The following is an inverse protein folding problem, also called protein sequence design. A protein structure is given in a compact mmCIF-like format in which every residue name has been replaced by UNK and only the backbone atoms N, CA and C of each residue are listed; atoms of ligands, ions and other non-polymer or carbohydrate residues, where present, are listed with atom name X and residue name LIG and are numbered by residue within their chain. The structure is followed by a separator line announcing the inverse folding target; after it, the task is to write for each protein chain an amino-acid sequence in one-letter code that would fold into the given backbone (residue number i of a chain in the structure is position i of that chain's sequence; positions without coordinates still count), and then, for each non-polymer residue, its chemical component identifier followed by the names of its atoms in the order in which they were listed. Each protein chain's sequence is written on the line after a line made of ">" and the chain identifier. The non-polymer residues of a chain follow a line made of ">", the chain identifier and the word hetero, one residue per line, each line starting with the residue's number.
data_IF_320317669744
#
_entry.id   IF_320317669744
#
_cell.length_a   1.000
_cell.length_b   1.000
_cell.length_c   1.000
_cell.angle_alpha   90.00
_cell.angle_beta   90.00
_cell.angle_gamma   90.00
#
_symmetry.space_group_name_H-M   'P 1'
#
loop_
_entity.id
_entity.type
_entity.pdbx_description
1 polymer ?
#
# COMPACT_ATOMS: atom_id res chain seq x y z
N UNK A 1 -23.61 44.90 -10.64
CA UNK A 1 -23.09 44.65 -9.22
C UNK A 1 -24.19 43.98 -8.24
N UNK A 2 -23.29 42.66 -7.46
CA UNK A 2 -23.62 42.42 -6.46
C UNK A 2 -22.67 41.31 -6.58
N UNK A 3 -21.75 40.90 -5.35
CA UNK A 3 -20.99 39.67 -5.37
C UNK A 3 -20.95 38.39 -4.97
N UNK A 4 -20.43 37.18 -5.62
CA UNK A 4 -20.71 36.04 -5.29
C UNK A 4 -20.27 36.03 -4.19
N UNK A 5 -20.04 35.71 -2.91
CA UNK A 5 -19.10 35.21 -2.10
C UNK A 5 -18.49 34.34 -1.83
N UNK A 6 -16.76 34.10 -1.36
CA UNK A 6 -16.63 32.91 -0.79
C UNK A 6 -16.99 31.58 -0.38
N UNK A 7 -16.01 30.47 -1.91
CA UNK A 7 -16.61 29.17 -0.95
C UNK A 7 -15.72 28.55 -2.32
N UNK A 8 -14.38 28.45 -2.10
CA UNK A 8 -13.48 27.83 -2.76
C UNK A 8 -11.95 27.36 -1.83
N UNK A 9 -12.48 26.84 -0.79
CA UNK A 9 -11.81 25.63 -0.11
C UNK A 9 -11.94 24.26 -0.22
N UNK A 10 -12.19 23.68 -1.37
CA UNK A 10 -12.69 22.36 -1.37
C UNK A 10 -10.70 21.83 -1.49
N UNK A 11 -10.71 21.80 -0.29
CA UNK A 11 -9.44 20.90 -0.01
C UNK A 11 -9.73 19.74 -0.86
N UNK A 12 -8.76 19.58 -2.06
CA UNK A 12 -8.44 18.17 -3.06
C UNK A 12 -7.93 17.53 -2.13
N UNK A 13 -8.50 16.59 -1.38
CA UNK A 13 -7.61 15.14 -0.84
C UNK A 13 -8.17 14.20 -2.38
N UNK A 14 -6.84 13.40 -2.31
CA UNK A 14 -7.08 12.56 -3.91
C UNK A 14 -8.29 11.51 -3.08
N UNK A 15 -9.38 12.10 -4.38
CA UNK A 15 -10.83 11.19 -4.61
C UNK A 15 -10.61 9.72 -4.51
N UNK A 16 -10.09 8.85 -3.80
CA UNK A 16 -10.07 7.71 -3.58
C UNK A 16 -10.30 6.85 -2.17
N UNK A 17 -10.59 6.03 -1.99
CA UNK A 17 -10.51 5.85 -0.83
C UNK A 17 -9.33 5.19 -0.07
N UNK A 18 -8.78 6.14 0.76
CA UNK A 18 -7.11 6.20 1.38
C UNK A 18 -7.23 5.38 2.42
N UNK A 19 -6.18 4.41 2.58
CA UNK A 19 -6.18 3.38 3.79
C UNK A 19 -4.73 3.59 4.19
N UNK A 20 -4.65 3.78 5.70
CA UNK A 20 -3.43 3.78 6.44
C UNK A 20 -3.47 2.30 7.30
N UNK A 21 -2.35 1.60 7.31
CA UNK A 21 -2.37 0.17 7.76
C UNK A 21 -0.61 -0.11 8.52
N UNK A 22 -0.97 -0.41 9.65
CA UNK A 22 0.08 -1.25 10.18
C UNK A 22 0.26 -2.31 10.59
N UNK A 23 1.27 -2.85 9.94
CA UNK A 23 1.54 -4.15 9.52
C UNK A 23 2.80 -4.77 10.76
N UNK A 24 2.55 -5.68 11.78
CA UNK A 24 3.39 -6.01 13.02
C UNK A 24 3.88 -7.52 12.34
N UNK A 25 4.59 -7.84 12.42
CA UNK A 25 4.90 -9.34 12.37
C UNK A 25 5.97 -10.01 13.57
N UNK A 26 5.94 -10.46 14.30
CA UNK A 26 6.25 -10.82 15.58
C UNK A 26 6.72 -12.45 15.08
N UNK A 27 8.40 -12.93 15.48
CA UNK A 27 8.45 -13.92 14.91
C UNK A 27 9.12 -14.57 16.76
N UNK A 28 8.57 -15.83 16.81
CA UNK A 28 9.30 -16.30 17.62
C UNK A 28 10.21 -17.89 17.25
N UNK A 29 11.48 -17.93 17.25
CA UNK A 29 12.35 -18.97 17.01
C UNK A 29 12.53 -19.86 18.13
N UNK A 30 12.23 -19.57 19.90
CA UNK A 30 12.27 -20.24 20.13
C UNK A 30 11.71 -19.85 21.59
N UNK A 31 11.45 -20.53 23.16
CA UNK A 31 10.54 -20.03 24.10
C UNK A 31 11.45 -18.36 24.89
N UNK A 32 12.52 -18.11 24.36
CA UNK A 32 13.75 -16.91 25.12
C UNK A 32 13.67 -15.68 23.92
N UNK A 33 13.78 -16.23 22.63
CA UNK A 33 13.91 -15.36 22.07
C UNK A 33 13.42 -14.88 20.43
N UNK A 34 11.95 -13.41 20.52
CA UNK A 34 11.93 -13.20 19.81
C UNK A 34 11.56 -11.81 19.47
N UNK A 35 11.14 -11.69 18.01
CA UNK A 35 11.38 -10.28 17.32
C UNK A 35 10.29 -9.42 16.73
N UNK A 36 10.00 -8.25 17.01
CA UNK A 36 8.97 -7.67 16.54
C UNK A 36 9.20 -6.81 15.53
N UNK A 37 9.34 -6.72 14.49
CA UNK A 37 9.26 -5.97 12.65
C UNK A 37 7.83 -5.64 12.97
N UNK A 38 8.36 -4.30 12.23
CA UNK A 38 6.79 -3.62 11.88
C UNK A 38 6.73 -2.19 10.89
N UNK A 39 5.77 -1.93 9.89
CA UNK A 39 5.84 -1.37 9.06
C UNK A 39 4.28 -0.54 9.03
N UNK A 40 4.63 0.47 8.11
CA UNK A 40 3.26 1.87 8.02
C UNK A 40 2.79 1.93 6.61
N UNK A 41 1.90 1.90 5.95
CA UNK A 41 1.68 1.82 4.61
C UNK A 41 0.41 3.06 4.94
N UNK A 42 0.63 3.53 4.00
CA UNK A 42 -0.54 4.91 3.42
C UNK A 42 -0.62 4.07 2.15
N UNK A 43 -1.96 3.40 1.78
CA UNK A 43 -2.43 2.61 0.44
C UNK A 43 -1.15 1.37 -0.14
N UNK A 44 -0.29 1.96 -0.90
CA UNK A 44 0.80 0.63 -1.38
C UNK A 44 1.95 1.45 -1.28
N UNK A 45 1.97 2.29 0.00
CA UNK A 45 2.94 3.31 0.05
C UNK A 45 3.71 2.78 1.32
N UNK A 46 4.81 2.66 1.67
CA UNK A 46 5.59 2.36 2.62
C UNK A 46 6.39 3.67 3.78
N UNK A 47 5.45 4.42 4.55
CA UNK A 47 5.67 5.72 4.82
C UNK A 47 6.35 5.68 6.33
N UNK A 48 6.27 3.97 7.22
CA UNK A 48 6.91 3.59 8.15
C UNK A 48 7.71 2.14 8.21
N UNK A 49 9.18 2.56 8.77
CA UNK A 49 9.32 0.96 9.10
C UNK A 49 9.55 1.36 10.97
N UNK A 50 9.57 0.09 11.57
CA UNK A 50 10.48 0.25 13.06
C UNK A 50 11.37 -0.32 13.54
N UNK A 51 11.94 -0.01 14.66
CA UNK A 51 13.30 0.02 14.80
C UNK A 51 12.80 -0.71 15.57
N UNK A 52 13.74 -2.31 15.99
CA UNK A 52 12.96 -3.31 17.07
C UNK A 52 14.23 -2.82 18.17
N UNK A 53 15.53 -2.10 18.46
CA UNK A 53 16.41 -2.47 18.95
C UNK A 53 16.07 -1.34 19.81
N UNK A 54 15.79 0.08 18.90
CA UNK A 54 15.76 1.12 19.90
C UNK A 54 14.22 1.61 20.24
N UNK A 55 13.67 0.46 20.00
CA UNK A 55 11.50 0.85 19.64
C UNK A 55 10.82 2.01 19.63
N UNK A 56 11.86 2.77 18.10
CA UNK A 56 11.46 4.13 17.65
C UNK A 56 10.21 4.08 15.86
N UNK A 57 9.72 4.58 15.78
CA UNK A 57 9.21 4.79 14.41
C UNK A 57 10.98 4.79 13.17
N UNK A 58 10.94 4.29 12.16
CA UNK A 58 11.99 5.40 11.15
C UNK A 58 10.86 5.77 10.14
N UNK A 59 11.01 7.09 9.99
CA UNK A 59 10.00 7.78 8.85
C UNK A 59 10.81 7.66 7.80
N UNK A 60 9.98 7.36 6.52
CA UNK A 60 10.59 6.93 5.56
C UNK A 60 10.47 8.10 4.34
N UNK A 61 9.30 9.17 5.00
CA UNK A 61 9.29 10.26 3.89
C UNK A 61 9.54 11.38 5.09
N UNK A 62 9.57 12.67 4.69
CA UNK A 62 9.91 14.30 5.25
C UNK A 62 8.21 14.48 6.01
N UNK A 63 7.24 13.93 5.17
CA UNK A 63 6.05 13.98 5.65
C UNK A 63 5.46 12.46 6.46
N UNK A 64 6.05 11.91 6.90
CA UNK A 64 5.18 10.38 7.13
C UNK A 64 5.01 11.34 8.73
N UNK A 65 5.41 11.60 9.51
CA UNK A 65 4.70 12.00 10.32
C UNK A 65 3.61 12.64 10.71
N UNK A 66 3.38 13.17 9.60
CA UNK A 66 1.95 13.92 9.01
C UNK A 66 2.00 15.35 10.20
N UNK A 67 0.21 15.72 10.74
CA UNK A 67 0.57 16.90 11.75
C UNK A 67 0.92 17.01 12.94
N UNK A 68 1.31 15.67 13.54
CA UNK A 68 1.33 14.96 15.17
C UNK A 68 2.54 15.89 15.44
N UNK A 69 2.72 16.50 16.58
CA UNK A 69 3.37 17.07 17.26
C UNK A 69 5.25 15.57 17.35
N UNK A 70 6.05 16.68 17.95
CA UNK A 70 7.28 15.34 18.50
C UNK A 70 7.16 14.45 19.60
N UNK A 71 5.99 15.32 20.48
CA UNK A 71 5.66 14.95 22.20
C UNK A 71 4.89 13.47 21.67
N UNK A 72 3.84 14.16 20.99
CA UNK A 72 2.07 13.25 20.62
C UNK A 72 2.88 11.90 19.81
N UNK A 73 3.65 12.20 19.17
CA UNK A 73 4.56 10.92 18.25
C UNK A 73 5.58 10.02 19.21
N UNK A 74 6.50 11.07 20.35
CA UNK A 74 6.58 10.31 21.80
C UNK A 74 5.81 9.32 22.40
N UNK A 75 4.79 9.83 22.70
CA UNK A 75 3.77 9.08 23.23
C UNK A 75 2.94 7.71 22.74
N UNK A 76 2.93 7.93 21.63
CA UNK A 76 2.56 6.39 20.91
C UNK A 76 3.74 5.37 20.17
N UNK A 77 5.13 5.78 20.33
CA UNK A 77 6.09 5.29 20.20
C UNK A 77 5.75 4.22 21.37
N UNK A 78 6.32 5.10 22.86
CA UNK A 78 6.53 4.80 24.23
C UNK A 78 5.28 3.51 24.24
N UNK A 79 3.76 3.62 23.69
CA UNK A 79 2.96 2.93 23.88
C UNK A 79 2.98 1.63 23.02
N UNK A 80 3.51 2.24 21.72
CA UNK A 80 4.19 0.72 20.99
C UNK A 80 4.95 -0.20 21.54
N UNK A 81 5.68 0.34 22.10
CA UNK A 81 7.49 -0.33 22.26
C UNK A 81 6.47 -0.98 23.75
N UNK A 82 5.81 -1.19 24.67
CA UNK A 82 5.24 -1.36 25.99
C UNK A 82 4.37 -2.39 25.28
N UNK A 83 3.36 -2.25 24.46
CA UNK A 83 2.69 -2.99 23.82
C UNK A 83 3.52 -4.53 23.35
N UNK A 84 4.47 -4.13 22.31
CA UNK A 84 5.47 -4.82 21.97
C UNK A 84 6.16 -6.00 22.93
N UNK A 85 6.58 -5.45 23.68
CA UNK A 85 7.18 -6.10 24.95
C UNK A 85 6.74 -7.20 25.86
N UNK A 86 5.07 -6.38 25.70
CA UNK A 86 4.00 -7.29 26.54
C UNK A 86 3.60 -8.55 25.89
N UNK A 87 2.86 -8.16 24.83
CA UNK A 87 2.64 -9.04 24.00
C UNK A 87 3.66 -10.56 23.54
N UNK A 88 4.73 -10.12 23.35
CA UNK A 88 5.78 -10.78 23.61
C UNK A 88 5.95 -12.07 24.61
N UNK A 89 5.73 -11.17 25.82
CA UNK A 89 5.67 -12.43 27.06
C UNK A 89 4.54 -13.09 26.83
N UNK A 90 3.42 -12.47 26.70
CA UNK A 90 2.23 -13.36 26.99
C UNK A 90 2.10 -14.30 26.04
N UNK A 91 2.47 -14.42 24.50
CA UNK A 91 2.55 -15.17 23.62
C UNK A 91 3.57 -16.33 24.12
N UNK A 92 5.19 -15.88 24.67
CA UNK A 92 6.17 -17.03 25.21
C UNK A 92 5.54 -17.44 26.45
N UNK A 93 5.05 -16.96 27.75
CA UNK A 93 4.31 -17.67 28.73
C UNK A 93 3.16 -18.69 27.88
N UNK A 94 2.22 -18.44 27.12
CA UNK A 94 1.59 -19.40 26.37
C UNK A 94 1.68 -20.34 25.91
N UNK A 95 2.89 -20.28 25.08
CA UNK A 95 3.57 -21.20 24.48
C UNK A 95 4.59 -22.24 25.55
N UNK A 96 5.33 -21.79 26.60
CA UNK A 96 5.65 -22.32 27.85
C UNK A 96 4.77 -23.43 28.53
N UNK A 97 3.73 -22.59 28.47
CA UNK A 97 2.41 -23.21 29.03
C UNK A 97 1.82 -24.82 28.74
N UNK A 98 1.61 -24.80 27.54
CA UNK A 98 0.96 -25.41 26.37
C UNK A 98 2.13 -26.29 26.27
N UNK A 99 3.05 -26.10 26.05
CA UNK A 99 4.38 -27.17 25.95
C UNK A 99 4.55 -26.94 24.67
N UNK A 100 4.13 -26.09 23.53
CA UNK A 100 3.64 -25.55 22.41
C UNK A 100 5.32 -25.61 21.44
N UNK A 101 6.65 -25.37 22.35
CA UNK A 101 8.00 -25.18 21.98
C UNK A 101 8.58 -26.38 20.81
N UNK A 102 8.25 -27.54 21.12
CA UNK A 102 8.81 -28.17 19.91
C UNK A 102 7.97 -28.98 18.60
N UNK A 103 6.23 -28.21 18.65
CA UNK A 103 5.36 -28.62 17.94
C UNK A 103 5.59 -26.81 16.64
N UNK A 104 5.72 -26.41 17.52
CA UNK A 104 5.38 -25.30 16.15
C UNK A 104 6.53 -24.02 16.63
N UNK A 105 7.62 -24.29 16.86
CA UNK A 105 8.94 -23.49 16.89
C UNK A 105 9.88 -23.65 15.62
N UNK A 106 9.70 -22.83 14.74
CA UNK A 106 9.88 -21.38 14.98
C UNK A 106 8.29 -21.09 14.48
N UNK A 107 7.55 -20.12 15.03
CA UNK A 107 6.41 -20.05 14.16
C UNK A 107 6.44 -17.68 14.09
N UNK A 108 5.85 -17.24 13.37
CA UNK A 108 5.13 -15.91 13.23
C UNK A 108 3.89 -15.70 13.51
N UNK A 109 3.18 -14.31 14.70
CA UNK A 109 2.17 -14.02 14.46
C UNK A 109 2.64 -12.64 13.71
N UNK A 110 0.81 -12.50 12.84
CA UNK A 110 1.27 -11.20 11.76
C UNK A 110 -0.18 -10.66 12.27
N UNK A 111 0.32 -9.35 12.43
CA UNK A 111 -0.69 -8.24 13.00
C UNK A 111 -1.02 -6.98 11.53
N UNK A 112 -2.15 -7.27 11.59
CA UNK A 112 -2.72 -5.93 10.60
C UNK A 112 -3.88 -5.23 11.44
N UNK A 113 -2.91 -3.63 11.68
CA UNK A 113 -4.28 -3.13 12.58
C UNK A 113 -4.03 -1.20 11.49
N UNK A 114 -4.97 -0.89 11.21
CA UNK A 114 -5.18 0.45 10.23
C UNK A 114 -6.88 1.12 10.31
N UNK A 115 -6.81 2.20 9.30
CA UNK A 115 -8.28 2.77 9.07
C UNK A 115 -8.20 3.44 8.06
N UNK A 116 -9.41 3.11 7.22
CA UNK A 116 -9.60 3.57 5.90
C UNK A 116 -10.69 4.87 6.01
N UNK A 117 -10.29 5.27 5.32
CA UNK A 117 -11.20 7.02 4.58
C UNK A 117 -12.28 6.24 3.63
N UNK A 118 -13.47 6.54 3.62
CA UNK A 118 -14.05 5.86 2.23
C UNK A 118 -14.77 7.64 2.30
N UNK A 119 -15.34 7.70 0.93
CA UNK A 119 -15.49 9.04 0.65
C UNK A 119 -16.79 9.07 0.78
N UNK A 120 -16.91 10.30 1.77
CA UNK A 120 -18.55 10.75 2.38
C UNK A 120 -18.77 9.71 3.53
N UNK A 121 -18.42 8.66 3.79
CA UNK A 121 -19.16 8.13 4.96
C UNK A 121 -17.97 8.28 6.01
N UNK A 122 -18.01 7.63 6.87
CA UNK A 122 -17.27 7.28 8.50
C UNK A 122 -16.14 6.60 8.51
N UNK A 123 -14.69 7.26 8.84
CA UNK A 123 -13.52 6.46 8.64
C UNK A 123 -13.47 5.31 9.53
N UNK A 124 -13.02 4.07 8.80
CA UNK A 124 -13.96 2.49 8.90
C UNK A 124 -12.44 2.34 10.26
N UNK A 125 -11.87 1.41 11.22
CA UNK A 125 -10.68 0.63 11.34
C UNK A 125 -11.03 -0.81 11.37
N UNK A 126 -10.10 -0.78 11.22
CA UNK A 126 -9.81 -2.85 11.35
C UNK A 126 -8.63 -2.85 12.39
N UNK A 127 -8.97 -4.43 12.66
CA UNK A 127 -7.07 -5.40 13.18
C UNK A 127 -7.61 -7.10 12.98
N UNK A 128 -6.56 -7.05 12.83
CA UNK A 128 -6.68 -8.74 12.11
C UNK A 128 -5.52 -9.11 12.59
N UNK A 129 -5.22 -10.31 12.97
CA UNK A 129 -4.12 -11.14 13.65
C UNK A 129 -4.30 -12.75 13.14
N UNK A 130 -3.24 -12.97 12.21
CA UNK A 130 -3.06 -14.36 11.84
C UNK A 130 -1.78 -15.28 12.63
N UNK A 131 -1.85 -16.50 12.09
CA UNK A 131 -0.89 -17.65 12.81
C UNK A 131 -0.70 -18.19 12.06
N UNK A 132 0.62 -18.56 11.10
CA UNK A 132 0.76 -19.73 10.18
C UNK A 132 -0.06 -19.15 9.20
N UNK A 133 -0.65 -17.65 8.56
CA UNK A 133 -1.21 -17.13 7.40
C UNK A 133 -2.47 -17.70 8.04
N UNK A 134 -2.89 -18.17 8.72
CA UNK A 134 -4.72 -18.28 9.35
C UNK A 134 -5.20 -17.24 10.39
N UNK A 135 -6.38 -16.64 9.42
CA UNK A 135 -6.68 -15.33 10.56
C UNK A 135 -7.04 -16.40 12.35
N UNK A 136 -6.93 -16.15 13.12
CA UNK A 136 -7.49 -16.19 14.65
C UNK A 136 -8.09 -14.88 15.32
N UNK A 137 -7.68 -14.00 14.92
CA UNK A 137 -9.02 -12.53 15.48
C UNK A 137 -8.75 -11.61 14.00
N UNK A 138 -10.76 -11.16 14.15
CA UNK A 138 -10.59 -9.69 13.21
C UNK A 138 -11.62 -9.42 14.27
N UNK A 139 -11.24 -7.65 14.13
CA UNK A 139 -12.30 -6.88 14.74
C UNK A 139 -12.27 -5.75 13.81
N UNK A 140 -13.67 -5.43 13.59
CA UNK A 140 -14.11 -4.04 12.88
C UNK A 140 -15.22 -3.47 13.61
N UNK A 141 -15.17 -2.10 13.18
CA UNK A 141 -15.91 -1.06 13.90
C UNK A 141 -16.17 -0.94 15.55
N UNK A 142 -15.12 -0.99 15.87
CA UNK A 142 -15.09 -0.61 17.56
C UNK A 142 -16.00 -2.00 18.48
N UNK A 143 -15.87 -2.83 17.66
CA UNK A 143 -16.33 -3.90 18.53
C UNK A 143 -16.34 -4.66 19.24
N UNK A 144 -15.13 -3.90 19.80
CA UNK A 144 -14.42 -4.40 21.38
C UNK A 144 -15.58 -3.90 22.60
N UNK A 145 -16.91 -4.69 23.11
CA UNK A 145 -17.18 -3.83 23.97
C UNK A 145 -16.58 -4.65 25.13
N UNK A 146 -15.69 -3.60 26.08
CA UNK A 146 -15.19 -4.13 27.02
C UNK A 146 -15.93 -4.88 28.42
N UNK A 147 -15.92 -6.43 28.51
CA UNK A 147 -16.35 -6.84 29.95
C UNK A 147 -15.63 -6.12 30.77
N UNK A 148 -16.80 -5.78 32.07
CA UNK A 148 -16.06 -4.93 32.86
C UNK A 148 -15.22 -4.90 34.07
N UNK A 149 -14.10 -6.25 33.43
CA UNK A 149 -12.69 -6.17 34.44
C UNK A 149 -12.01 -5.98 33.56
N UNK A 150 -11.94 -5.86 31.80
CA UNK A 150 -10.90 -5.54 31.06
C UNK A 150 -9.75 -4.18 31.07
N UNK A 151 -9.96 -3.75 32.15
CA UNK A 151 -9.73 -1.79 32.08
C UNK A 151 -8.73 -2.19 31.37
N UNK A 152 -8.32 -0.52 30.86
CA UNK A 152 -7.17 0.25 30.27
C UNK A 152 -6.68 -0.35 28.96
N UNK A 153 -6.51 -1.31 28.59
CA UNK A 153 -5.79 -1.99 27.10
C UNK A 153 -7.26 -1.73 26.11
N UNK A 154 -8.28 -2.22 26.44
CA UNK A 154 -9.51 -2.23 25.69
C UNK A 154 -9.80 -0.44 24.94
N UNK A 155 -9.22 0.33 26.38
CA UNK A 155 -10.08 1.48 26.38
C UNK A 155 -8.57 2.02 25.29
N UNK A 156 -7.45 1.52 25.46
CA UNK A 156 -6.33 2.26 24.75
C UNK A 156 -6.66 2.03 23.14
N UNK A 157 -6.60 0.61 22.64
CA UNK A 157 -7.01 0.00 21.53
C UNK A 157 -8.27 0.94 20.56
N UNK A 158 -9.56 0.84 21.63
CA UNK A 158 -10.67 1.71 21.10
C UNK A 158 -10.10 3.32 20.78
N UNK A 159 -9.32 3.86 21.52
CA UNK A 159 -8.72 5.26 21.15
C UNK A 159 -7.61 5.14 19.98
N UNK A 160 -7.03 3.66 20.20
CA UNK A 160 -6.24 3.85 18.95
C UNK A 160 -7.04 3.95 17.15
N UNK A 161 -7.95 2.85 17.41
CA UNK A 161 -8.95 3.10 16.25
C UNK A 161 -9.64 4.63 15.96
N UNK A 162 -10.36 5.21 17.26
CA UNK A 162 -11.63 5.51 17.08
C UNK A 162 -11.12 7.18 16.82
N UNK A 163 -9.85 7.08 17.16
CA UNK A 163 -9.01 8.34 17.35
C UNK A 163 -8.01 9.05 16.18
N UNK A 164 -6.98 7.48 17.20
CA UNK A 164 -5.57 8.73 16.53
C UNK A 164 -5.51 7.86 15.31
N UNK A 165 -5.85 6.67 14.42
CA UNK A 165 -5.12 6.55 13.23
C UNK A 165 -6.06 7.67 12.31
N UNK A 166 -7.35 7.62 12.10
CA UNK A 166 -8.33 8.81 11.61
C UNK A 166 -7.34 9.94 11.35
N UNK A 167 -7.25 10.84 12.85
CA UNK A 167 -6.53 11.40 12.39
C UNK A 167 -5.14 11.89 12.09
N UNK A 168 -4.53 10.71 12.52
CA UNK A 168 -3.06 10.43 11.73
C UNK A 168 -3.34 9.94 10.29
N UNK A 169 -4.24 9.33 9.98
CA UNK A 169 -4.35 9.25 8.09
C UNK A 169 -4.42 10.51 7.56
N UNK A 170 -5.18 11.34 7.84
CA UNK A 170 -5.81 12.97 7.68
C UNK A 170 -4.50 13.78 7.90
N UNK A 171 -3.63 13.73 8.62
CA UNK A 171 -2.63 14.65 8.96
C UNK A 171 -1.49 13.97 7.86
N UNK A 172 -0.91 12.63 7.61
CA UNK A 172 -0.27 12.35 6.79
C UNK A 172 -0.96 12.35 5.47
N UNK A 173 -1.85 12.38 4.94
CA UNK A 173 -2.98 13.11 3.44
C UNK A 173 -2.26 14.29 3.46
N UNK A 174 -2.46 15.26 4.41
CA UNK A 174 -2.76 16.49 4.33
C UNK A 174 -1.07 16.81 4.14
N UNK A 175 0.01 16.26 4.59
CA UNK A 175 1.46 16.94 4.89
C UNK A 175 2.15 16.36 3.39
N UNK A 176 1.48 15.07 2.97
CA UNK A 176 2.33 14.44 2.14
C UNK A 176 1.83 14.84 0.40
N UNK A 177 0.22 15.84 0.83
CA UNK A 177 -0.80 15.69 -0.66
C UNK A 177 0.44 16.42 -1.91
N UNK A 178 1.26 17.02 -1.98
CA UNK A 178 1.80 17.74 -2.96
C UNK A 178 2.66 15.75 -3.86
N UNK A 179 3.08 15.40 -2.46
CA UNK A 179 4.29 13.97 -3.26
C UNK A 179 3.08 13.16 -4.08
N UNK A 180 1.60 12.81 -3.23
CA UNK A 180 0.71 12.00 -3.47
C UNK A 180 0.32 11.92 -4.52
N UNK A 181 0.16 13.38 -5.03
CA UNK A 181 -0.62 14.19 -6.31
C UNK A 181 0.61 14.07 -7.12
N UNK A 182 1.72 13.55 -6.96
CA UNK A 182 2.42 14.15 -8.13
C UNK A 182 2.51 12.95 -9.56
N UNK A 183 2.95 13.57 -10.28
CA UNK A 183 2.76 12.47 -11.72
C UNK A 183 4.40 12.43 -12.23
N UNK A 184 4.64 10.92 -12.28
CA UNK A 184 5.83 10.39 -13.12
C UNK A 184 6.09 9.93 -14.13
N UNK A 185 6.43 10.25 -14.83
CA UNK A 185 6.19 9.71 -16.74
C UNK A 185 7.35 8.78 -16.66
N UNK A 186 6.52 7.40 -17.04
CA UNK A 186 7.39 6.26 -17.32
C UNK A 186 8.42 6.79 -18.68
N UNK A 187 9.28 5.54 -18.18
CA UNK A 187 10.26 4.92 -19.54
C UNK A 187 9.77 3.73 -19.84
N UNK A 188 9.70 3.72 -21.29
CA UNK A 188 9.56 2.09 -21.81
C UNK A 188 10.40 1.96 -22.76
N UNK A 189 10.65 0.77 -23.11
CA UNK A 189 11.30 0.03 -23.63
C UNK A 189 11.03 -1.43 -24.08
N UNK A 190 11.36 -2.27 -25.43
CA UNK A 190 11.05 -3.42 -26.23
C UNK A 190 11.89 -4.46 -25.68
N UNK A 191 12.01 -5.56 -25.31
CA UNK A 191 12.65 -7.33 -25.54
C UNK A 191 12.07 -7.96 -26.25
N UNK A 192 12.62 -9.15 -26.17
CA UNK A 192 11.82 -10.67 -26.98
C UNK A 192 12.50 -11.46 -25.40
N UNK A 193 11.16 -12.00 -25.19
CA UNK A 193 11.25 -12.88 -24.30
C UNK A 193 11.58 -14.59 -24.88
N UNK A 194 11.77 -15.36 -23.73
CA UNK A 194 11.74 -16.80 -24.60
C UNK A 194 10.65 -17.58 -25.38
N UNK A 195 11.15 -17.79 -26.17
CA UNK A 195 10.29 -18.75 -28.14
C UNK A 195 9.41 -19.65 -27.01
N UNK A 196 8.04 -19.16 -27.34
CA UNK A 196 6.82 -20.34 -26.59
C UNK A 196 6.60 -21.49 -27.42
N UNK A 197 7.32 -21.70 -28.52
CA UNK A 197 8.16 -22.49 -29.31
C UNK A 197 8.29 -22.35 -31.02
N UNK A 198 8.22 -23.20 -32.08
CA UNK A 198 9.16 -22.99 -33.32
C UNK A 198 8.08 -22.10 -34.05
N UNK A 199 8.89 -21.32 -34.36
CA UNK A 199 7.81 -20.10 -35.18
C UNK A 199 7.60 -19.12 -34.66
N UNK A 200 7.16 -18.94 -32.89
CA UNK A 200 6.10 -17.87 -31.94
C UNK A 200 7.59 -17.66 -31.79
N UNK A 201 7.15 -15.80 -31.59
CA UNK A 201 8.05 -14.84 -31.04
C UNK A 201 7.16 -14.13 -29.55
N UNK A 202 7.42 -14.03 -28.57
CA UNK A 202 7.14 -13.42 -27.24
C UNK A 202 7.66 -11.84 -27.49
N UNK A 203 6.44 -11.38 -27.25
CA UNK A 203 7.34 -9.39 -27.63
C UNK A 203 6.88 -9.17 -26.06
N UNK A 204 8.55 -8.25 -25.02
CA UNK A 204 7.55 -7.98 -24.17
C UNK A 204 8.26 -6.28 -24.18
N UNK A 205 7.22 -5.46 -23.61
CA UNK A 205 7.03 -4.01 -22.72
C UNK A 205 7.44 -3.56 -21.72
N UNK A 206 8.72 -3.85 -21.44
CA UNK A 206 8.73 -3.12 -20.27
C UNK A 206 8.26 -1.64 -19.76
N UNK A 207 7.74 -1.41 -19.19
CA UNK A 207 7.80 0.12 -18.57
C UNK A 207 8.27 0.14 -17.15
N UNK A 208 8.42 1.34 -16.90
CA UNK A 208 9.61 1.80 -15.21
C UNK A 208 9.08 3.34 -15.13
N UNK A 209 9.08 3.64 -14.00
CA UNK A 209 9.03 4.61 -13.62
C UNK A 209 7.86 5.47 -13.36
N UNK A 210 6.76 5.02 -13.79
CA UNK A 210 5.73 5.51 -13.58
C UNK A 210 4.63 5.22 -12.10
N UNK A 211 4.46 6.70 -11.55
CA UNK A 211 3.53 7.08 -10.59
C UNK A 211 2.20 7.85 -10.82
N UNK A 212 0.72 7.65 -10.26
CA UNK A 212 0.60 6.62 -9.66
C UNK A 212 0.70 5.19 -9.90
N UNK A 213 0.26 4.25 -9.11
CA UNK A 213 0.57 2.74 -9.64
C UNK A 213 -0.66 2.26 -10.68
N UNK A 214 -1.51 3.38 -10.86
CA UNK A 214 -2.84 2.43 -11.76
C UNK A 214 -2.09 3.27 -12.99
N UNK A 215 -2.34 2.19 -14.04
CA UNK A 215 -1.85 2.20 -15.46
C UNK A 215 -2.45 1.41 -16.28
N UNK A 216 -2.65 0.94 -17.77
CA UNK A 216 -3.01 0.55 -18.17
C UNK A 216 -2.57 0.20 -19.77
N UNK A 217 -1.92 -0.57 -19.72
CA UNK A 217 -0.94 -0.66 -21.30
C UNK A 217 -1.18 -1.84 -21.77
N UNK A 218 -1.03 -1.77 -23.17
CA UNK A 218 -1.57 -2.62 -24.19
C UNK A 218 -0.78 -2.48 -25.60
N UNK A 219 -0.56 -3.97 -26.41
CA UNK A 219 -0.20 -4.07 -27.53
C UNK A 219 -0.92 -3.19 -28.42
N UNK A 220 -0.64 -2.64 -29.72
CA UNK A 220 -1.42 -2.11 -30.43
C UNK A 220 -0.64 -2.38 -31.90
N UNK A 221 -1.71 -2.18 -33.06
CA UNK A 221 -1.56 -3.00 -34.27
C UNK A 221 -1.96 -1.47 -34.83
N UNK A 222 -1.75 -0.48 -35.19
CA UNK A 222 -2.06 1.07 -35.48
C UNK A 222 -2.83 1.25 -34.21
N UNK A 223 -3.90 1.67 -34.64
CA UNK A 223 -5.13 2.00 -33.57
C UNK A 223 -5.70 1.20 -33.00
N UNK A 224 -5.70 -0.82 -33.32
CA UNK A 224 -6.32 -1.56 -32.85
C UNK A 224 -5.45 -2.04 -31.69
N UNK A 225 -6.50 -2.60 -30.46
CA UNK A 225 -5.80 -3.17 -29.16
C UNK A 225 -5.46 -4.60 -29.64
N UNK A 226 -4.11 -5.29 -29.28
CA UNK A 226 -4.14 -6.84 -29.45
C UNK A 226 -4.79 -7.74 -28.43
N UNK A 227 -6.03 -8.48 -29.05
CA UNK A 227 -6.10 -9.14 -27.21
C UNK A 227 -5.52 -10.11 -27.19
N UNK A 228 -4.28 -10.11 -27.41
CA UNK A 228 -3.67 -11.47 -26.62
C UNK A 228 -2.39 -10.35 -25.95
N UNK A 229 -2.43 -9.22 -25.42
CA UNK A 229 -2.11 -8.59 -24.50
C UNK A 229 -2.08 -9.26 -23.53
N UNK A 230 -0.89 -9.57 -22.62
CA UNK A 230 -1.09 -10.00 -21.31
C UNK A 230 0.32 -9.59 -20.53
N UNK A 231 -0.75 -8.55 -19.11
CA UNK A 231 -0.02 -7.63 -18.74
C UNK A 231 0.27 -8.43 -17.39
N UNK A 232 1.12 -8.41 -16.82
CA UNK A 232 1.99 -9.40 -15.67
C UNK A 232 1.52 -8.00 -14.20
N UNK A 233 2.06 -8.47 -13.05
CA UNK A 233 2.40 -8.07 -12.07
C UNK A 233 2.80 -6.88 -12.02
N UNK A 234 2.00 -5.64 -11.30
CA UNK A 234 2.73 -4.47 -11.03
C UNK A 234 3.72 -4.50 -10.35
N UNK A 235 5.05 -4.25 -10.03
CA UNK A 235 5.93 -4.27 -9.17
C UNK A 235 6.79 -3.06 -8.45
N UNK A 236 6.94 -3.10 -7.37
CA UNK A 236 7.64 -1.53 -6.85
C UNK A 236 8.88 -1.30 -6.96
N UNK A 237 9.44 -0.32 -7.66
CA UNK A 237 10.89 0.07 -7.72
C UNK A 237 11.27 0.60 -6.69
N UNK A 238 12.55 0.73 -5.95
CA UNK A 238 13.42 1.56 -4.72
C UNK A 238 12.95 3.10 -4.83
N UNK A 239 12.30 3.55 -5.65
CA UNK A 239 12.74 5.14 -5.56
C UNK A 239 10.64 5.42 -5.86
N UNK A 240 9.67 4.53 -5.09
CA UNK A 240 8.64 4.84 -5.04
C UNK A 240 7.56 4.84 -6.28
N UNK A 241 8.29 4.41 -7.41
CA UNK A 241 7.71 4.38 -8.90
C UNK A 241 7.26 2.74 -8.90
N UNK A 242 6.79 2.64 -9.79
CA UNK A 242 6.33 1.37 -10.06
C UNK A 242 6.70 0.91 -11.45
N UNK A 243 7.20 -0.71 -11.33
CA UNK A 243 7.49 -0.98 -12.87
C UNK A 243 6.23 -2.22 -13.32
N UNK A 244 5.84 -2.60 -14.44
CA UNK A 244 5.06 -3.31 -15.36
C UNK A 244 5.54 -3.77 -16.57
N UNK A 245 5.29 -5.29 -16.84
CA UNK A 245 5.67 -6.46 -17.75
C UNK A 245 4.31 -6.43 -18.59
N UNK A 246 4.38 -6.36 -19.76
CA UNK A 246 3.41 -6.33 -21.00
C UNK A 246 3.61 -7.41 -21.58
N UNK A 247 3.45 -8.29 -22.15
CA UNK A 247 3.66 -9.39 -23.04
C UNK A 247 2.62 -9.82 -24.05
N UNK A 248 3.33 -9.50 -25.70
CA UNK A 248 2.25 -10.38 -26.70
C UNK A 248 3.11 -11.67 -27.24
N UNK A 249 2.25 -12.89 -27.94
CA UNK A 249 2.38 -14.07 -28.22
C UNK A 249 2.39 -13.47 -29.25
N UNK A 250 2.68 -14.56 -30.44
CA UNK A 250 2.28 -14.61 -31.70
C UNK A 250 3.50 -15.11 -32.63
N UNK A 251 3.01 -15.30 -33.89
CA UNK A 251 3.51 -15.83 -35.31
C UNK A 251 4.72 -14.84 -35.77
N UNK A 252 6.20 -15.50 -35.58
CA UNK A 252 7.18 -14.68 -35.18
C UNK A 252 7.17 -13.64 -37.02
N UNK A 253 6.74 -14.33 -38.32
CA UNK A 253 6.72 -13.46 -39.01
C UNK A 253 5.44 -12.01 -39.28
N UNK A 254 4.78 -12.65 -38.03
CA UNK A 254 3.25 -11.00 -37.88
C UNK A 254 4.09 -10.43 -37.42
N UNK A 255 5.15 -10.63 -36.06
CA UNK A 255 5.68 -9.79 -35.33
C UNK A 255 7.10 -8.98 -35.53
N UNK A 256 7.55 -8.90 -36.36
CA UNK A 256 9.11 -9.30 -37.32
C UNK A 256 8.25 -7.90 -37.82
N UNK A 257 7.21 -7.47 -38.17
CA UNK A 257 6.98 -6.02 -38.82
C UNK A 257 7.25 -4.94 -38.83
N UNK A 258 8.38 -4.49 -38.90
CA UNK A 258 8.89 -2.58 -38.30
C UNK A 258 7.79 -2.18 -38.07
N UNK A 259 6.71 -2.07 -38.73
CA UNK A 259 5.28 -0.95 -38.68
C UNK A 259 4.41 -1.08 -37.68
N UNK A 260 4.54 -2.34 -37.32
CA UNK A 260 3.14 -3.03 -35.99
C UNK A 260 3.93 -3.29 -34.93
N UNK A 261 4.34 -2.32 -34.25
CA UNK A 261 5.16 -2.62 -32.80
C UNK A 261 5.27 -1.66 -31.94
N UNK A 262 4.14 -0.63 -32.04
CA UNK A 262 3.69 0.22 -30.71
C UNK A 262 3.04 -0.38 -29.55
N UNK A 263 3.79 -0.31 -28.43
CA UNK A 263 3.15 -0.39 -27.16
C UNK A 263 2.68 0.31 -26.72
N UNK A 264 1.53 0.86 -26.41
CA UNK A 264 1.10 2.08 -25.52
C UNK A 264 0.53 1.74 -24.51
N UNK A 265 1.42 2.73 -23.54
CA UNK A 265 0.79 2.71 -22.43
C UNK A 265 -0.23 3.68 -22.39
N UNK A 266 -1.07 3.75 -21.50
CA UNK A 266 -2.22 4.99 -21.24
C UNK A 266 -2.55 4.80 -19.60
N UNK A 267 -2.08 6.09 -19.44
CA UNK A 267 -2.14 6.37 -18.11
C UNK A 267 -3.62 6.96 -17.58
N UNK A 268 -4.37 5.74 -17.09
CA UNK A 268 -5.69 5.93 -16.66
C UNK A 268 -5.73 7.25 -15.28
N UNK A 269 -5.76 8.20 -15.71
CA UNK A 269 -6.19 9.00 -14.16
C UNK A 269 -7.42 9.79 -14.14
N UNK A 270 -7.76 9.13 -13.35
CA UNK A 270 -9.41 9.93 -12.52
C UNK A 270 -9.14 11.38 -12.19
N UNK A 271 -8.62 11.93 -13.00
CA UNK A 271 -9.01 13.48 -12.67
C UNK A 271 -10.42 14.02 -12.69
N UNK A 272 -11.26 13.69 -12.03
CA UNK A 272 -12.21 14.64 -11.71
C UNK A 272 -12.19 16.36 -11.68
N UNK A 273 -11.86 17.02 -12.37
CA UNK A 273 -12.12 18.37 -12.51
C UNK A 273 -12.96 18.84 -13.23
N UNK A 274 -14.44 19.03 -13.06
CA UNK A 274 -15.28 19.78 -14.19
C UNK A 274 -14.88 21.32 -14.83
N UNK A 275 -14.69 20.92 -16.25
CA UNK A 275 -14.99 21.83 -17.30
C UNK A 275 -13.29 21.25 -18.90
N UNK A 276 -14.44 20.63 -19.54
CA UNK A 276 -13.98 20.69 -20.98
C UNK A 276 -12.45 20.44 -21.20
N UNK A 277 -12.38 19.49 -21.27
CA UNK A 277 -10.94 18.64 -23.03
C UNK A 277 -11.75 17.31 -22.68
N UNK A 278 -11.92 16.56 -24.12
CA UNK A 278 -11.81 15.27 -24.49
C UNK A 278 -10.79 14.06 -23.93
N UNK A 279 -11.27 12.70 -24.48
CA UNK A 279 -10.17 12.09 -24.39
C UNK A 279 -8.82 11.98 -25.10
N UNK A 280 -7.93 13.20 -24.46
CA UNK A 280 -6.81 13.06 -25.34
C UNK A 280 -5.73 12.23 -24.88
N UNK A 281 -5.89 11.01 -25.50
CA UNK A 281 -5.12 10.25 -25.19
C UNK A 281 -3.51 10.94 -25.40
N UNK A 282 -2.58 10.40 -24.45
CA UNK A 282 -1.00 10.33 -24.45
C UNK A 282 -0.67 9.42 -24.99
N UNK A 283 -0.53 9.74 -26.56
CA UNK A 283 0.20 8.67 -27.08
C UNK A 283 2.00 9.01 -26.88
N UNK A 284 2.37 7.76 -26.23
CA UNK A 284 3.67 8.12 -26.08
C UNK A 284 4.23 7.50 -27.37
N UNK A 285 5.12 7.83 -28.24
CA UNK A 285 5.88 7.08 -29.25
C UNK A 285 7.05 6.83 -28.64
N UNK A 286 7.34 5.68 -28.98
CA UNK A 286 8.63 5.41 -28.36
C UNK A 286 9.72 5.83 -29.74
N UNK A 287 10.79 6.96 -29.39
CA UNK A 287 11.96 7.03 -30.26
C UNK A 287 12.82 5.88 -30.25
#
# INVERSE_FOLDING_TARGET
>A
MLPLPLLLLVVILPRGDNRMVRVTLATFANSSWAQNQGSGWLDDLQIQGWDSDLGTTIFLKPWSKGNFSDEAMTELQDLFRVYFIGFTRVVQDHVSEFQLEFEYNPFAIQVIAGCELHSGEAIESSLRGALGGLDFVRIQNHSCVPTRDSGSISDIMERLHSETCPRYLLGVLNAGKAELQKQVKPEAWLSSGPTPGPGCLLLVCHVSGFYPKLVRVMWMRGEQEQPGTQQGDIMPNADWTWYLRVTLDGAAGALLDPFDRPCIMVLEMLVISEYLIGPECLLFHLE
#
